data_IF_138278102737
#
_entry.id   IF_138278102737
#
_cell.length_a   1.000
_cell.length_b   1.000
_cell.length_c   1.000
_cell.angle_alpha   90.00
_cell.angle_beta   90.00
_cell.angle_gamma   90.00
#
_symmetry.space_group_name_H-M   'P 1'
#
loop_
_entity.id
_entity.type
_entity.pdbx_description
1 polymer ?
#
# COMPACT_ATOMS: atom_id res chain seq x y z
N UNK A 1 -24.15 2.54 24.70
CA UNK A 1 -24.14 1.87 23.63
C UNK A 1 -24.25 2.28 22.24
N UNK A 2 -23.79 2.42 21.47
CA UNK A 2 -24.02 2.33 19.72
C UNK A 2 -23.53 1.23 18.27
N UNK A 3 -24.64 0.84 17.80
CA UNK A 3 -24.06 0.36 16.80
C UNK A 3 -24.31 0.91 15.65
N UNK A 4 -23.30 0.75 15.03
CA UNK A 4 -23.00 1.23 13.71
C UNK A 4 -22.72 0.13 12.10
N UNK A 5 -22.87 0.48 11.44
CA UNK A 5 -22.87 -0.13 9.80
C UNK A 5 -21.73 1.17 9.00
N UNK A 6 -20.90 0.79 8.37
CA UNK A 6 -20.07 1.30 7.51
C UNK A 6 -19.64 0.55 6.27
N UNK A 7 -19.68 1.32 4.68
CA UNK A 7 -19.82 0.36 3.99
C UNK A 7 -18.48 1.62 2.93
N UNK A 8 -17.77 0.88 2.46
CA UNK A 8 -16.66 1.75 1.39
C UNK A 8 -16.73 0.67 0.07
N UNK A 9 -16.84 1.56 -0.90
CA UNK A 9 -16.14 0.88 -2.02
C UNK A 9 -15.33 1.94 -3.00
N UNK A 10 -14.46 1.35 -3.47
CA UNK A 10 -13.26 1.73 -4.75
C UNK A 10 -13.59 1.00 -5.70
N UNK A 11 -13.74 1.41 -7.03
CA UNK A 11 -13.85 0.64 -8.29
C UNK A 11 -12.38 1.20 -9.49
N UNK A 12 -12.16 0.29 -10.28
CA UNK A 12 -10.80 0.65 -11.28
C UNK A 12 -11.74 -0.32 -12.63
N UNK A 13 -12.56 0.11 -12.61
CA UNK A 13 -13.18 -1.00 -14.11
C UNK A 13 -13.11 -0.37 -15.36
N UNK A 14 -13.58 -0.71 -16.50
CA UNK A 14 -13.64 -0.25 -17.74
C UNK A 14 -14.70 0.79 -18.18
N UNK A 15 -14.94 1.82 -18.75
CA UNK A 15 -16.13 2.18 -19.00
C UNK A 15 -16.94 1.22 -20.12
N UNK A 16 -18.06 1.84 -20.38
CA UNK A 16 -18.95 1.29 -21.51
C UNK A 16 -18.73 1.13 -23.27
N UNK A 17 -17.41 1.50 -22.90
CA UNK A 17 -16.71 2.04 -24.52
C UNK A 17 -15.88 0.11 -24.72
N UNK A 18 -15.70 -0.77 -23.55
CA UNK A 18 -15.52 -1.92 -24.01
C UNK A 18 -16.40 -2.76 -23.21
N UNK A 19 -16.86 -4.47 -23.55
CA UNK A 19 -17.26 -4.94 -23.09
C UNK A 19 -17.21 -4.77 -21.33
N UNK A 20 -18.84 -4.75 -20.37
CA UNK A 20 -18.87 -4.72 -19.06
C UNK A 20 -18.14 -5.48 -18.61
N UNK A 21 -17.52 -4.69 -16.88
CA UNK A 21 -17.60 -5.86 -16.08
C UNK A 21 -15.82 -5.56 -15.91
N UNK A 22 -15.17 -6.77 -15.69
CA UNK A 22 -13.64 -7.17 -15.34
C UNK A 22 -12.90 -6.34 -16.09
N UNK A 23 -13.52 -6.21 -17.65
CA UNK A 23 -12.64 -6.57 -18.94
C UNK A 23 -11.83 -5.52 -19.42
N UNK A 24 -10.22 -5.63 -19.44
CA UNK A 24 -9.44 -4.69 -19.63
C UNK A 24 -8.72 -4.92 -21.44
N UNK A 25 -7.82 -3.86 -21.92
CA UNK A 25 -7.80 -4.12 -23.05
C UNK A 25 -5.49 -3.67 -22.47
N UNK A 26 -4.77 -4.35 -23.62
CA UNK A 26 -3.71 -4.48 -23.56
C UNK A 26 -3.09 -3.24 -23.72
N UNK A 27 -1.94 -2.62 -23.53
CA UNK A 27 -1.41 -0.88 -23.84
C UNK A 27 -0.17 -1.29 -24.46
N UNK A 28 -0.24 -1.05 -25.46
CA UNK A 28 0.41 0.05 -26.27
C UNK A 28 1.80 1.53 -25.60
N UNK A 29 2.94 0.79 -25.73
CA UNK A 29 4.04 2.01 -25.40
C UNK A 29 4.97 1.99 -26.36
N UNK A 30 5.31 3.34 -27.02
CA UNK A 30 5.68 3.30 -28.02
C UNK A 30 7.11 4.71 -27.55
N UNK A 31 7.83 3.68 -27.32
CA UNK A 31 9.26 4.82 -27.07
C UNK A 31 9.88 5.08 -27.84
N UNK A 32 10.87 6.17 -27.62
CA UNK A 32 11.88 6.48 -28.53
C UNK A 32 10.91 7.15 -29.83
N UNK A 33 9.88 8.05 -29.57
CA UNK A 33 9.41 8.91 -30.40
C UNK A 33 10.22 10.03 -30.07
N UNK A 34 10.36 10.89 -31.62
CA UNK A 34 11.23 11.63 -31.73
C UNK A 34 10.24 13.20 -31.77
N UNK A 35 10.78 14.38 -31.26
CA UNK A 35 9.85 15.12 -31.37
C UNK A 35 10.82 16.44 -31.16
N UNK A 36 10.70 17.81 -31.65
CA UNK A 36 11.55 18.99 -31.89
C UNK A 36 11.04 19.92 -30.36
N UNK A 37 11.55 20.59 -29.38
CA UNK A 37 11.17 21.67 -28.45
C UNK A 37 12.47 22.28 -28.68
N UNK A 38 12.19 23.70 -28.75
CA UNK A 38 13.75 24.33 -28.86
C UNK A 38 14.82 24.57 -29.32
N UNK A 39 14.52 23.92 -30.67
CA UNK A 39 15.94 23.71 -31.16
C UNK A 39 16.57 22.08 -30.67
N UNK A 40 15.71 21.49 -29.68
CA UNK A 40 16.31 20.21 -28.77
C UNK A 40 15.67 18.84 -29.69
N UNK A 41 16.38 17.89 -29.67
CA UNK A 41 15.62 16.46 -29.96
C UNK A 41 15.13 15.89 -28.95
N UNK A 42 13.93 15.60 -28.90
CA UNK A 42 13.53 14.81 -27.72
C UNK A 42 12.67 13.64 -27.45
N UNK A 43 13.25 12.65 -27.17
CA UNK A 43 12.83 11.42 -27.53
C UNK A 43 11.78 11.03 -25.98
N UNK A 44 10.25 10.91 -26.46
CA UNK A 44 9.44 10.53 -25.08
C UNK A 44 8.89 9.05 -25.85
N UNK A 45 8.17 8.40 -24.69
CA UNK A 45 7.18 8.09 -25.06
C UNK A 45 5.90 8.00 -25.06
N UNK A 46 5.22 7.44 -25.92
CA UNK A 46 3.55 7.31 -25.64
C UNK A 46 3.05 6.00 -25.21
N UNK A 47 1.97 6.23 -24.50
CA UNK A 47 1.46 5.21 -24.01
C UNK A 47 -0.21 5.00 -24.59
N UNK A 48 -0.84 4.39 -25.05
CA UNK A 48 -2.19 3.96 -25.29
C UNK A 48 -2.79 2.41 -24.95
N UNK A 49 -4.44 2.73 -24.67
CA UNK A 49 -4.62 1.35 -24.63
C UNK A 49 -5.39 1.26 -23.18
N UNK A 50 -5.41 0.06 -22.57
CA UNK A 50 -6.74 0.31 -21.39
C UNK A 50 -5.41 0.79 -20.07
N UNK A 51 -5.83 0.36 -19.03
CA UNK A 51 -5.88 1.55 -17.53
C UNK A 51 -4.52 0.21 -16.82
N UNK A 52 -3.30 0.34 -16.21
CA UNK A 52 -2.40 -0.32 -15.82
C UNK A 52 -3.30 -1.68 -14.70
N UNK A 53 -3.85 -0.97 -13.94
CA UNK A 53 -4.76 -1.79 -12.40
C UNK A 53 -5.83 -2.25 -12.95
N UNK A 54 -6.82 -1.64 -13.80
CA UNK A 54 -7.98 -1.90 -14.28
C UNK A 54 -7.48 -3.49 -14.71
N UNK A 55 -8.84 -4.68 -14.04
CA UNK A 55 -9.75 -4.40 -13.55
C UNK A 55 -8.96 -4.41 -11.75
N UNK A 56 -9.68 -3.34 -10.87
CA UNK A 56 -9.34 -3.10 -9.79
C UNK A 56 -10.35 -2.88 -8.31
N UNK A 57 -10.56 -3.63 -7.46
CA UNK A 57 -11.57 -2.81 -6.75
C UNK A 57 -11.49 -3.41 -5.47
N UNK A 58 -11.70 -2.56 -4.18
CA UNK A 58 -12.09 -2.71 -2.85
C UNK A 58 -12.61 -2.25 -2.09
N UNK A 59 -13.80 -3.60 -2.05
CA UNK A 59 -15.38 -3.29 -1.04
C UNK A 59 -15.04 -3.49 0.47
N UNK A 60 -15.30 -2.68 1.29
CA UNK A 60 -15.52 -3.15 2.78
C UNK A 60 -16.64 -2.77 3.19
N UNK A 61 -16.75 -3.42 3.97
CA UNK A 61 -18.39 -3.60 5.20
C UNK A 61 -18.11 -3.74 6.66
N UNK A 62 -17.90 -2.74 7.54
CA UNK A 62 -17.53 -2.98 9.16
C UNK A 62 -18.69 -2.43 9.74
N UNK A 63 -19.05 -3.49 10.74
CA UNK A 63 -20.51 -3.36 11.63
C UNK A 63 -19.26 -2.75 13.13
N UNK A 64 -19.06 -1.83 13.68
CA UNK A 64 -18.94 -1.55 14.59
C UNK A 64 -20.14 -1.15 16.12
N UNK A 65 -19.45 -2.13 17.31
CA UNK A 65 -20.31 -1.91 18.46
C UNK A 65 -19.24 -0.61 19.42
N UNK A 66 -19.85 -0.01 19.94
CA UNK A 66 -19.10 0.98 20.86
C UNK A 66 -19.83 1.09 22.08
N UNK A 67 -19.26 1.39 23.31
CA UNK A 67 -19.95 1.78 24.64
C UNK A 67 -18.82 2.10 25.73
N UNK A 68 -19.18 3.40 26.29
CA UNK A 68 -18.15 4.03 27.15
C UNK A 68 -19.33 3.58 28.25
N UNK A 69 -18.97 3.64 29.87
CA UNK A 69 -19.07 4.16 30.71
C UNK A 69 -18.50 4.49 31.60
N UNK A 70 -19.17 5.86 32.25
CA UNK A 70 -18.73 7.15 32.59
C UNK A 70 -18.77 6.81 34.64
N UNK A 71 -17.96 7.03 35.72
CA UNK A 71 -17.80 6.76 37.00
C UNK A 71 -17.41 8.07 37.40
N UNK A 72 -18.20 9.18 37.94
CA UNK A 72 -17.81 9.89 38.15
C UNK A 72 -17.63 9.84 40.02
N UNK A 73 -16.96 10.58 40.29
CA UNK A 73 -16.39 10.65 42.01
C UNK A 73 -16.13 12.32 42.13
N UNK A 74 -15.77 12.62 43.29
CA UNK A 74 -16.22 14.21 43.83
C UNK A 74 -15.00 14.75 43.40
N UNK A 75 -13.54 13.71 42.96
CA UNK A 75 -12.51 13.93 42.82
C UNK A 75 -11.93 14.09 41.15
N UNK A 76 -12.63 12.93 41.17
CA UNK A 76 -12.52 12.25 39.84
C UNK A 76 -13.10 11.84 38.92
N UNK A 77 -13.35 11.66 37.40
CA UNK A 77 -14.19 11.45 36.48
C UNK A 77 -13.37 10.16 35.69
N UNK A 78 -13.64 9.33 35.79
CA UNK A 78 -13.42 8.15 35.27
C UNK A 78 -14.26 7.86 33.80
N UNK A 79 -13.79 7.46 33.07
CA UNK A 79 -14.45 6.93 31.60
C UNK A 79 -13.64 5.51 31.13
N UNK A 80 -14.58 4.77 30.91
CA UNK A 80 -14.26 3.16 30.70
C UNK A 80 -14.94 2.96 29.27
N UNK A 81 -14.12 2.66 28.14
CA UNK A 81 -14.39 2.43 26.81
C UNK A 81 -14.40 0.92 25.71
N UNK A 82 -15.25 0.50 25.40
CA UNK A 82 -14.84 -0.70 24.55
C UNK A 82 -15.10 -0.29 22.95
N UNK A 83 -15.11 -1.15 22.28
CA UNK A 83 -15.02 -0.92 20.44
C UNK A 83 -14.58 -2.33 20.40
N UNK A 84 -15.38 -2.43 19.35
CA UNK A 84 -15.61 -3.56 18.45
C UNK A 84 -15.56 -3.69 17.10
N UNK A 85 -15.08 -3.91 16.36
CA UNK A 85 -15.13 -3.80 14.99
C UNK A 85 -15.19 -5.25 14.15
N UNK A 86 -15.59 -5.45 13.84
CA UNK A 86 -15.83 -6.71 12.22
C UNK A 86 -15.84 -6.33 11.26
N UNK A 87 -14.79 -6.49 10.45
CA UNK A 87 -14.15 -5.91 9.10
C UNK A 87 -14.42 -7.01 8.06
N UNK A 88 -15.47 -6.70 7.14
CA UNK A 88 -15.31 -7.85 5.99
C UNK A 88 -15.12 -6.82 4.77
N UNK A 89 -13.89 -7.22 3.77
CA UNK A 89 -13.47 -6.97 2.31
C UNK A 89 -13.29 -8.00 2.05
N UNK A 90 -13.48 -7.68 0.37
CA UNK A 90 -13.35 -8.17 -0.99
C UNK A 90 -12.37 -6.96 -1.98
N UNK A 91 -11.59 -7.99 -2.48
CA UNK A 91 -10.93 -6.96 -2.87
C UNK A 91 -10.02 -7.50 -4.10
N UNK A 92 -9.88 -6.81 -5.37
CA UNK A 92 -9.28 -7.55 -6.93
C UNK A 92 -8.16 -6.44 -6.80
N UNK A 93 -7.11 -6.91 -7.09
CA UNK A 93 -5.83 -6.64 -7.40
C UNK A 93 -5.25 -7.15 -7.90
N UNK A 94 -4.11 -6.49 -8.85
CA UNK A 94 -3.43 -6.98 -9.87
C UNK A 94 -3.13 -5.57 -10.87
N UNK A 95 -1.97 -5.92 -11.46
CA UNK A 95 -0.61 -4.62 -11.75
C UNK A 95 -0.35 -5.47 -13.39
N UNK A 96 -0.78 -4.63 -14.49
CA UNK A 96 -0.63 -5.29 -16.02
C UNK A 96 -1.21 -6.49 -16.11
N UNK A 97 -2.26 -6.74 -15.55
CA UNK A 97 -3.58 -8.12 -16.06
C UNK A 97 -3.91 -7.91 -17.75
N UNK A 98 -4.38 -6.92 -17.85
CA UNK A 98 -4.10 -6.70 -19.37
C UNK A 98 -3.08 -6.76 -20.52
N UNK A 99 -2.06 -6.64 -19.76
CA UNK A 99 -0.49 -6.89 -20.55
C UNK A 99 -0.46 -5.53 -21.24
N UNK A 100 0.72 -5.46 -21.91
CA UNK A 100 1.22 -4.59 -22.84
C UNK A 100 2.41 -5.02 -23.77
N UNK A 101 2.45 -4.26 -24.82
CA UNK A 101 3.32 -4.26 -25.69
C UNK A 101 4.30 -3.15 -25.88
N UNK A 102 5.63 -3.69 -26.14
CA UNK A 102 6.70 -2.49 -26.06
C UNK A 102 6.81 -1.93 -27.67
N UNK A 103 7.14 -1.03 -28.09
CA UNK A 103 7.69 -0.83 -29.39
C UNK A 103 8.45 0.19 -29.70
N UNK A 104 9.43 0.42 -30.19
CA UNK A 104 10.49 1.19 -30.71
C UNK A 104 10.14 1.94 -32.03
N UNK A 105 10.43 3.15 -31.58
CA UNK A 105 9.23 3.60 -32.89
C UNK A 105 8.51 3.93 -32.99
N UNK A 106 7.26 4.91 -34.32
CA UNK A 106 6.22 4.52 -34.18
C UNK A 106 6.43 3.83 -35.90
N UNK A 107 7.30 3.71 -36.44
CA UNK A 107 7.09 2.43 -37.77
C UNK A 107 6.77 1.05 -37.26
N UNK A 108 7.64 0.55 -35.85
CA UNK A 108 6.84 -0.58 -35.83
C UNK A 108 5.94 -0.46 -35.40
N UNK A 109 5.28 0.34 -34.37
CA UNK A 109 3.84 0.76 -33.94
C UNK A 109 3.37 -0.16 -35.08
N UNK A 110 3.19 0.72 -36.27
CA UNK A 110 2.39 0.92 -37.44
C UNK A 110 2.44 -0.37 -38.61
N UNK A 111 3.41 -0.98 -38.33
CA UNK A 111 4.01 -2.52 -38.68
C UNK A 111 3.50 -3.63 -37.80
N UNK A 112 2.90 -3.19 -36.53
CA UNK A 112 2.65 -4.41 -35.57
C UNK A 112 3.56 -5.58 -35.02
N UNK A 113 4.98 -4.56 -34.87
CA UNK A 113 6.38 -5.60 -34.57
C UNK A 113 6.60 -4.85 -33.18
N UNK A 114 6.07 -5.07 -32.25
CA UNK A 114 6.83 -5.17 -30.78
C UNK A 114 8.17 -6.06 -30.49
N UNK A 115 9.14 -5.17 -29.95
CA UNK A 115 10.07 -6.31 -29.13
C UNK A 115 9.76 -6.51 -28.14
N UNK A 116 8.98 -6.39 -26.90
CA UNK A 116 8.55 -6.82 -26.00
C UNK A 116 6.86 -7.63 -25.71
N UNK A 117 6.82 -8.14 -24.82
CA UNK A 117 5.40 -8.45 -23.85
C UNK A 117 5.35 -8.86 -23.01
N UNK A 118 4.38 -8.10 -21.95
CA UNK A 118 4.91 -8.29 -20.59
C UNK A 118 3.23 -8.24 -20.01
N UNK A 119 2.64 -9.63 -19.31
CA UNK A 119 1.63 -9.43 -18.45
C UNK A 119 1.52 -10.15 -17.14
N UNK A 120 0.95 -9.78 -16.21
CA UNK A 120 0.69 -10.41 -15.16
C UNK A 120 -0.90 -11.59 -15.47
N UNK A 121 -1.11 -12.15 -14.94
CA UNK A 121 -2.26 -14.01 -16.03
C UNK A 121 -2.33 -14.32 -14.22
N UNK A 122 -3.88 -13.97 -14.36
CA UNK A 122 -4.77 -15.03 -13.06
C UNK A 122 -4.23 -16.40 -12.72
N UNK A 123 -3.88 -17.09 -11.99
CA UNK A 123 -4.23 -18.93 -12.13
C UNK A 123 -5.12 -19.40 -12.03
N UNK A 124 -5.98 -18.89 -11.22
CA UNK A 124 -7.80 -18.68 -10.60
C UNK A 124 -8.54 -18.47 -11.29
N UNK A 125 -9.62 -18.58 -11.54
CA UNK A 125 -10.94 -17.73 -12.34
C UNK A 125 -11.37 -16.58 -11.54
N UNK A 126 -11.42 -16.74 -10.23
CA UNK A 126 -10.94 -15.17 -9.17
C UNK A 126 -10.15 -15.25 -8.42
N UNK A 127 -9.21 -14.21 -8.57
CA UNK A 127 -8.09 -13.89 -8.23
C UNK A 127 -8.49 -12.59 -6.82
N UNK A 128 -9.57 -12.58 -6.63
CA UNK A 128 -10.05 -11.84 -5.95
C UNK A 128 -9.26 -12.27 -3.87
N UNK A 129 -9.24 -11.06 -3.28
CA UNK A 129 -9.02 -11.74 -2.02
C UNK A 129 -9.71 -10.97 -1.12
N UNK A 130 -10.28 -12.17 0.07
CA UNK A 130 -11.47 -11.97 1.31
C UNK A 130 -10.73 -12.00 2.51
N UNK A 131 -10.70 -10.80 2.93
CA UNK A 131 -9.87 -10.23 4.22
C UNK A 131 -11.59 -10.39 5.47
N UNK A 132 -11.46 -10.83 6.32
CA UNK A 132 -12.07 -10.63 7.48
C UNK A 132 -11.52 -10.60 8.55
N UNK A 133 -11.27 -9.10 9.44
CA UNK A 133 -10.82 -9.28 10.54
C UNK A 133 -11.36 -8.25 11.81
N UNK A 134 -10.77 -8.64 13.24
CA UNK A 134 -11.67 -8.17 13.86
C UNK A 134 -10.43 -7.11 14.32
N UNK A 135 -11.16 -5.68 15.16
CA UNK A 135 -10.86 -5.17 16.07
C UNK A 135 -11.43 -4.78 16.92
N UNK A 136 -10.25 -4.92 18.32
CA UNK A 136 -10.63 -4.59 19.61
C UNK A 136 -10.38 -3.53 20.38
N UNK A 137 -10.97 -2.83 21.02
CA UNK A 137 -10.26 -1.75 21.43
C UNK A 137 -10.74 -1.34 22.91
N UNK A 138 -9.90 -1.36 23.85
CA UNK A 138 -10.22 -1.24 25.25
C UNK A 138 -9.20 0.08 25.60
N UNK A 139 -9.95 1.02 26.75
CA UNK A 139 -10.11 2.05 27.33
C UNK A 139 -10.20 2.51 28.39
N UNK A 140 -9.76 2.85 29.22
CA UNK A 140 -9.68 3.82 30.47
C UNK A 140 -8.82 5.11 30.74
N UNK A 141 -9.61 5.82 31.13
CA UNK A 141 -9.10 7.44 31.23
C UNK A 141 -10.02 7.97 33.04
N UNK A 142 -9.14 8.73 33.04
CA UNK A 142 -9.32 9.28 34.44
C UNK A 142 -8.62 10.86 34.16
N UNK A 143 -9.99 12.07 34.63
CA UNK A 143 -9.85 13.36 34.78
C UNK A 143 -9.73 13.56 36.20
N UNK A 144 -8.90 14.44 36.54
CA UNK A 144 -8.76 14.82 38.14
C UNK A 144 -8.57 16.26 37.94
N UNK A 145 -8.65 16.77 39.28
CA UNK A 145 -7.50 17.97 39.79
C UNK A 145 -6.19 17.82 40.53
N UNK A 146 -5.04 17.92 40.32
CA UNK A 146 -4.39 17.76 41.35
C UNK A 146 -4.05 18.76 42.09
N UNK A 147 -4.09 20.20 41.76
CA UNK A 147 -4.13 21.17 42.67
C UNK A 147 -5.17 22.47 41.69
N UNK A 148 -4.44 23.52 42.83
CA UNK A 148 -5.40 24.61 42.22
C UNK A 148 -4.81 24.95 40.75
N UNK A 149 -5.56 25.13 39.72
CA UNK A 149 -5.96 24.83 38.40
C UNK A 149 -5.10 24.16 37.83
N UNK A 150 -4.46 22.88 38.42
CA UNK A 150 -3.91 21.92 37.68
C UNK A 150 -4.59 20.80 37.31
N UNK A 151 -5.38 20.62 36.92
CA UNK A 151 -5.79 19.48 35.66
C UNK A 151 -5.03 18.73 35.16
N UNK A 152 -5.32 16.81 35.22
CA UNK A 152 -4.96 16.51 34.89
C UNK A 152 -6.06 14.98 34.09
N UNK A 153 -5.35 14.68 32.68
CA UNK A 153 -6.11 13.84 31.75
C UNK A 153 -4.88 12.66 31.59
N UNK A 154 -5.15 11.71 32.22
CA UNK A 154 -4.34 10.19 31.82
C UNK A 154 -5.10 8.98 31.56
N UNK A 155 -4.98 8.21 30.53
CA UNK A 155 -5.50 7.15 30.14
C UNK A 155 -4.53 6.12 29.40
N UNK A 156 -5.31 5.14 29.09
CA UNK A 156 -4.52 3.85 28.41
C UNK A 156 -5.55 3.41 27.68
N UNK A 157 -5.40 2.97 26.16
CA UNK A 157 -5.80 2.14 24.85
C UNK A 157 -4.99 1.06 25.16
N UNK A 158 -5.45 0.36 25.14
CA UNK A 158 -5.32 -1.54 24.62
C UNK A 158 -5.88 -1.52 23.22
N UNK A 159 -5.38 -2.21 22.03
CA UNK A 159 -5.92 -1.95 20.89
C UNK A 159 -5.36 -3.86 20.48
N UNK A 160 -6.34 -4.61 20.22
CA UNK A 160 -6.04 -5.86 19.24
C UNK A 160 -6.33 -6.12 18.57
N UNK A 161 -5.57 -6.72 17.13
CA UNK A 161 -6.58 -6.45 15.85
C UNK A 161 -5.65 -8.47 15.41
N UNK A 162 -6.88 -8.91 14.97
CA UNK A 162 -6.42 -10.34 14.08
C UNK A 162 -7.46 -10.55 13.21
N UNK A 163 -6.56 -10.86 11.87
CA UNK A 163 -7.06 -11.41 10.27
C UNK A 163 -7.58 -12.40 10.76
N UNK A 164 -8.56 -12.92 10.28
CA UNK A 164 -9.17 -14.16 10.45
C UNK A 164 -8.88 -14.83 9.07
N UNK A 165 -9.12 -14.95 7.83
CA UNK A 165 -7.87 -15.00 6.54
C UNK A 165 -7.31 -15.39 6.87
N UNK A 166 -6.14 -16.10 6.41
CA UNK A 166 -4.94 -16.37 6.53
C UNK A 166 -3.62 -16.58 5.05
N UNK A 167 -2.93 -15.82 4.91
CA UNK A 167 -2.55 -16.17 3.81
C UNK A 167 -2.25 -17.82 3.49
N UNK A 168 -1.81 -18.18 2.31
CA UNK A 168 -1.31 -19.41 1.62
C UNK A 168 -0.15 -19.59 2.23
N UNK A 169 -0.12 -21.31 2.32
CA UNK A 169 2.00 -21.40 2.34
C UNK A 169 2.06 -22.18 1.09
N UNK A 170 3.03 -21.82 0.37
CA UNK A 170 3.57 -22.10 -1.44
C UNK A 170 4.83 -23.12 -0.74
N UNK A 171 4.65 -24.11 -1.01
CA UNK A 171 5.74 -25.40 -0.40
C UNK A 171 7.00 -25.44 -1.52
N UNK A 172 7.03 -24.62 -2.50
CA UNK A 172 7.51 -24.73 -3.66
C UNK A 172 8.79 -23.49 -3.63
N UNK A 173 7.66 -22.66 -2.39
CA UNK A 173 8.75 -21.23 -2.39
C UNK A 173 9.69 -21.48 -1.09
N UNK A 174 8.84 -22.34 -0.48
CA UNK A 174 9.44 -22.93 0.97
C UNK A 174 10.66 -24.06 0.67
N UNK A 175 10.65 -24.64 -0.55
CA UNK A 175 11.63 -25.54 -0.50
C UNK A 175 12.69 -25.22 -1.63
N UNK A 176 12.33 -24.12 -2.36
CA UNK A 176 13.53 -23.27 -3.30
C UNK A 176 14.09 -22.43 -2.48
N UNK A 177 13.28 -21.36 -1.60
CA UNK A 177 13.57 -20.31 -1.41
C UNK A 177 14.13 -19.88 0.68
N UNK A 178 13.17 -21.11 0.99
CA UNK A 178 13.13 -21.15 2.45
C UNK A 178 12.14 -20.25 3.15
N UNK A 179 11.22 -19.58 2.52
CA UNK A 179 10.59 -18.81 2.97
C UNK A 179 8.85 -19.43 3.02
N UNK A 180 8.63 -18.23 3.88
CA UNK A 180 7.71 -19.00 4.45
C UNK A 180 6.45 -17.86 3.71
N UNK A 181 5.03 -17.64 3.00
CA UNK A 181 4.30 -16.98 2.28
C UNK A 181 3.05 -16.83 3.48
N UNK A 182 2.94 -17.97 4.46
CA UNK A 182 1.58 -17.90 5.56
C UNK A 182 1.90 -17.18 6.87
N UNK A 183 2.42 -16.27 6.93
CA UNK A 183 2.93 -15.16 7.79
C UNK A 183 0.99 -14.39 7.75
N UNK A 184 0.58 -14.66 8.95
CA UNK A 184 -0.45 -13.65 9.15
C UNK A 184 -0.51 -12.86 10.02
N UNK A 185 -1.50 -11.68 10.58
CA UNK A 185 -0.95 -10.49 10.97
C UNK A 185 -1.84 -10.90 12.17
N UNK A 186 -1.34 -10.67 13.23
CA UNK A 186 -1.88 -10.27 15.11
C UNK A 186 -0.87 -9.55 15.65
N UNK A 187 -2.00 -8.36 16.12
CA UNK A 187 -1.34 -7.62 16.91
C UNK A 187 -2.03 -6.88 18.05
N UNK A 188 -0.98 -6.42 18.86
CA UNK A 188 -1.30 -5.68 20.29
C UNK A 188 -0.93 -4.77 20.41
N UNK A 189 -1.07 -3.47 20.75
CA UNK A 189 -0.86 -2.38 21.60
C UNK A 189 -1.09 -1.80 22.30
N UNK A 190 -0.30 -1.43 23.31
CA UNK A 190 -0.75 -0.75 24.43
C UNK A 190 -0.49 0.71 24.02
N UNK A 191 -1.28 1.78 24.51
CA UNK A 191 -1.43 2.98 24.27
C UNK A 191 -1.35 4.31 25.58
N UNK A 192 -0.54 4.39 26.35
CA UNK A 192 -1.01 5.07 27.42
C UNK A 192 -0.48 6.95 26.74
N UNK A 193 -1.44 7.50 27.50
CA UNK A 193 -1.46 8.81 27.21
C UNK A 193 -1.60 9.58 28.44
N UNK A 194 -1.21 11.02 28.65
CA UNK A 194 -1.19 11.87 29.91
C UNK A 194 -1.16 13.51 28.97
N UNK A 195 -2.38 14.12 30.24
CA UNK A 195 -2.30 15.75 29.80
C UNK A 195 -2.13 16.50 30.69
N UNK A 196 -1.10 17.39 31.28
CA UNK A 196 -1.65 18.40 32.19
C UNK A 196 -1.68 19.56 31.61
N UNK A 197 -3.13 20.37 31.95
CA UNK A 197 -3.14 21.64 31.91
C UNK A 197 -3.16 22.28 33.17
N UNK A 198 -2.51 23.54 32.87
CA UNK A 198 -2.55 24.61 34.25
C UNK A 198 -3.00 25.86 34.06
N UNK A 199 -3.77 26.44 34.46
CA UNK A 199 -4.52 27.54 34.91
C UNK A 199 -3.57 28.28 35.89
N UNK A 200 -2.79 29.28 36.09
CA UNK A 200 -1.79 29.34 37.08
C UNK A 200 -2.99 30.45 37.76
N UNK A 201 -3.03 29.91 39.10
CA UNK A 201 -4.21 30.37 39.85
C UNK A 201 -5.37 30.60 39.71
N UNK A 202 -6.11 29.89 38.94
CA UNK A 202 -7.27 29.99 38.31
C UNK A 202 -7.86 31.44 37.89
N UNK A 203 -6.68 31.79 37.29
CA UNK A 203 -7.09 33.34 37.17
C UNK A 203 -7.44 33.14 35.41
N UNK A 204 -7.62 32.39 34.60
CA UNK A 204 -7.77 32.23 33.04
C UNK A 204 -6.67 32.82 32.11
N UNK A 205 -5.55 33.12 32.69
CA UNK A 205 -4.95 34.52 32.09
C UNK A 205 -3.05 33.23 31.46
N UNK A 206 -2.75 32.80 32.35
CA UNK A 206 -1.59 32.02 31.86
C UNK A 206 -1.35 30.71 31.74
N UNK A 207 -2.06 29.71 30.71
CA UNK A 207 -2.42 28.40 30.71
C UNK A 207 -1.00 27.88 30.19
N UNK A 208 -0.85 26.71 31.03
CA UNK A 208 0.34 25.97 29.94
C UNK A 208 -0.28 24.44 30.21
N UNK A 209 0.08 24.10 29.12
CA UNK A 209 -0.18 22.41 28.55
C UNK A 209 1.20 21.43 28.19
N UNK A 210 0.83 20.11 28.59
CA UNK A 210 2.22 19.25 28.77
C UNK A 210 1.20 18.13 28.96
N UNK A 211 1.99 17.13 27.92
CA UNK A 211 1.43 16.04 27.70
C UNK A 211 2.59 15.27 26.84
N UNK A 212 1.70 13.89 26.12
CA UNK A 212 2.48 13.19 25.73
C UNK A 212 1.81 11.63 25.75
N UNK A 213 1.85 10.83 24.64
CA UNK A 213 1.77 9.43 24.70
C UNK A 213 1.91 8.55 23.53
N UNK A 214 1.70 7.39 23.73
CA UNK A 214 1.59 6.66 22.50
C UNK A 214 0.32 6.48 21.61
N UNK A 215 1.14 6.07 19.97
CA UNK A 215 -0.13 6.31 19.38
C UNK A 215 0.17 5.25 18.27
N UNK A 216 -0.91 4.12 18.23
CA UNK A 216 -0.70 3.08 17.18
C UNK A 216 -1.61 3.46 16.28
N UNK A 217 -1.37 2.85 15.04
CA UNK A 217 -1.90 3.00 13.91
C UNK A 217 -2.47 1.54 13.08
N UNK A 218 -3.62 1.53 12.55
CA UNK A 218 -4.24 0.03 12.29
C UNK A 218 -3.17 -0.15 11.37
N UNK A 219 -2.89 -1.75 10.92
CA UNK A 219 -2.46 -2.32 9.92
C UNK A 219 -3.01 -1.39 8.41
N UNK A 220 -2.25 -1.09 7.70
CA UNK A 220 -2.42 -0.78 6.31
C UNK A 220 -2.59 -2.23 6.02
N UNK A 221 -4.39 -2.73 5.22
CA UNK A 221 -4.83 -4.21 5.20
C UNK A 221 -4.33 -4.72 3.47
N UNK A 222 -3.86 -3.42 2.78
CA UNK A 222 -3.10 -3.61 1.99
C UNK A 222 -1.29 -4.63 1.78
N UNK A 223 -1.40 -4.38 3.01
CA UNK A 223 -0.19 -5.59 3.45
C UNK A 223 -0.36 -7.24 2.94
N UNK A 224 -1.78 -7.25 3.58
CA UNK A 224 -2.24 -8.81 3.42
C UNK A 224 -2.56 -8.96 2.08
N UNK A 225 -3.30 -7.78 1.51
CA UNK A 225 -3.63 -7.92 0.08
C UNK A 225 -2.86 -8.66 -0.52
N UNK A 226 -1.53 -7.88 -0.74
CA UNK A 226 -0.54 -8.25 -1.16
C UNK A 226 0.20 -9.48 -1.17
N UNK A 227 0.13 -9.94 0.13
CA UNK A 227 1.28 -11.22 0.56
C UNK A 227 -0.06 -12.33 -0.27
N UNK A 228 -1.36 -12.47 0.16
CA UNK A 228 -2.31 -13.01 -0.36
C UNK A 228 -2.39 -13.13 -1.87
N UNK A 229 -2.52 -12.10 -2.22
CA UNK A 229 -2.10 -12.21 -4.04
C UNK A 229 -1.03 -12.94 -4.56
N UNK A 230 0.06 -12.55 -4.20
CA UNK A 230 1.64 -12.66 -4.27
C UNK A 230 2.26 -13.92 -3.69
N UNK A 231 1.33 -15.14 -3.72
CA UNK A 231 2.14 -16.04 -2.54
C UNK A 231 2.22 -17.71 -3.96
N UNK A 232 2.55 -16.88 -5.29
CA UNK A 232 2.57 -17.71 -6.29
C UNK A 232 1.81 -18.67 -6.93
N UNK A 233 0.41 -18.30 -5.98
CA UNK A 233 -0.71 -19.56 -6.15
C UNK A 233 -1.78 -18.65 -6.88
N UNK A 234 -2.18 -17.55 -6.76
CA UNK A 234 -3.47 -16.47 -7.37
C UNK A 234 -2.83 -15.87 -9.32
N UNK A 235 -1.46 -15.66 -8.94
CA UNK A 235 -1.17 -14.84 -10.76
C UNK A 235 0.24 -15.20 -10.62
N UNK A 236 0.69 -15.44 -11.73
CA UNK A 236 1.64 -15.14 -12.45
C UNK A 236 2.31 -14.36 -13.78
N UNK A 237 3.61 -14.33 -14.24
CA UNK A 237 3.87 -13.16 -14.94
C UNK A 237 4.21 -14.13 -16.23
N UNK A 238 4.73 -13.32 -17.27
CA UNK A 238 5.44 -13.31 -18.48
C UNK A 238 6.22 -11.84 -18.75
N UNK A 239 7.04 -12.33 -19.11
CA UNK A 239 8.13 -10.92 -20.05
C UNK A 239 9.00 -11.54 -20.86
N UNK A 240 8.39 -11.41 -22.12
CA UNK A 240 8.62 -12.27 -23.44
C UNK A 240 9.48 -10.72 -24.40
N UNK A 241 10.36 -10.68 -24.43
CA UNK A 241 11.34 -10.41 -25.62
C UNK A 241 12.14 -11.25 -26.66
N UNK A 242 11.94 -10.37 -27.93
CA UNK A 242 12.69 -11.22 -28.94
C UNK A 242 13.73 -11.29 -28.86
N UNK A 243 14.98 -11.62 -29.43
CA UNK A 243 16.42 -11.99 -29.23
C UNK A 243 16.66 -13.04 -30.77
N UNK A 244 18.05 -12.22 -30.74
CA UNK A 244 18.37 -13.19 -31.96
C UNK A 244 18.29 -14.97 -32.12
N UNK A 245 18.38 -15.64 -30.88
CA UNK A 245 18.32 -16.92 -31.41
C UNK A 245 16.81 -17.17 -31.19
N UNK A 246 15.93 -16.34 -31.03
CA UNK A 246 14.28 -16.46 -30.99
C UNK A 246 13.96 -15.15 -31.55
N UNK A 247 13.53 -14.82 -32.53
CA UNK A 247 13.27 -13.82 -33.31
C UNK A 247 11.42 -13.37 -33.18
N UNK A 248 10.69 -14.61 -32.62
CA UNK A 248 9.35 -14.60 -33.03
C UNK A 248 8.67 -15.10 -31.44
N UNK A 249 9.22 -14.80 -30.72
CA UNK A 249 8.57 -14.86 -29.37
C UNK A 249 7.18 -13.53 -28.43
N UNK A 250 7.45 -12.80 -28.89
CA UNK A 250 6.51 -12.03 -28.60
C UNK A 250 5.40 -11.68 -29.69
N UNK A 251 3.85 -11.81 -29.29
CA UNK A 251 2.87 -12.24 -30.05
C UNK A 251 3.01 -10.54 -31.11
N UNK A 252 2.27 -11.06 -31.82
CA UNK A 252 1.59 -9.98 -32.56
C UNK A 252 0.66 -9.28 -32.53
N UNK A 253 0.19 -8.25 -31.87
CA UNK A 253 -0.84 -7.55 -31.53
C UNK A 253 -2.19 -7.57 -32.47
N UNK A 254 -3.18 -7.60 -32.02
CA UNK A 254 -4.43 -7.31 -32.14
C UNK A 254 -5.56 -6.67 -31.87
N UNK A 255 -5.05 -5.01 -31.59
CA UNK A 255 -5.99 -4.31 -30.77
C UNK A 255 -7.51 -3.91 -30.96
N UNK A 256 -7.85 -4.58 -32.35
CA UNK A 256 -9.35 -4.53 -32.51
C UNK A 256 -9.94 -5.58 -32.21
N UNK A 257 -9.18 -6.46 -32.20
CA UNK A 257 -9.78 -7.99 -31.76
C UNK A 257 -9.60 -8.56 -30.32
N UNK A 258 -8.83 -7.72 -29.79
CA UNK A 258 -8.83 -7.02 -28.10
C UNK A 258 -10.32 -6.40 -27.59
N UNK A 259 -9.94 -5.46 -28.28
CA UNK A 259 -11.54 -4.78 -28.28
C UNK A 259 -12.95 -5.33 -28.24
N UNK A 260 -13.40 -6.15 -29.15
CA UNK A 260 -14.24 -6.64 -29.82
C UNK A 260 -14.07 -7.81 -28.54
N UNK A 261 -13.41 -8.54 -28.33
CA UNK A 261 -13.55 -9.81 -27.36
C UNK A 261 -11.78 -9.75 -26.68
N UNK A 262 -11.98 -9.31 -25.39
CA UNK A 262 -10.94 -9.24 -24.70
C UNK A 262 -10.21 -9.99 -24.14
N UNK A 263 -10.88 -11.82 -24.32
CA UNK A 263 -10.17 -12.82 -23.93
C UNK A 263 -9.46 -13.73 -24.78
N UNK A 264 -9.62 -12.72 -25.68
CA UNK A 264 -8.08 -13.25 -26.97
C UNK A 264 -7.15 -12.42 -26.72
N UNK A 265 -6.71 -11.58 -25.56
CA UNK A 265 -5.43 -10.92 -25.25
C UNK A 265 -4.70 -11.83 -25.11
N UNK A 266 -3.36 -12.58 -25.28
CA UNK A 266 -2.50 -13.32 -24.99
C UNK A 266 -1.93 -13.39 -23.55
N UNK A 267 -2.32 -14.81 -23.35
CA UNK A 267 -2.58 -15.02 -21.50
C UNK A 267 -1.66 -16.26 -21.18
N UNK A 268 -2.34 -17.06 -20.47
CA UNK A 268 -1.83 -18.29 -20.06
C UNK A 268 -1.45 -19.41 -20.84
N UNK A 269 -1.61 -19.53 -21.76
CA UNK A 269 -1.40 -20.14 -23.39
C UNK A 269 0.59 -19.62 -23.20
N UNK A 270 0.61 -18.80 -23.18
CA UNK A 270 1.97 -18.27 -23.31
C UNK A 270 2.97 -19.08 -22.70
N UNK A 271 2.43 -19.61 -21.46
CA UNK A 271 3.18 -20.88 -20.26
C UNK A 271 3.60 -22.02 -21.24
N UNK A 272 2.81 -21.90 -22.28
CA UNK A 272 3.28 -23.43 -23.05
C UNK A 272 4.27 -22.91 -24.15
N UNK A 273 4.68 -22.02 -24.43
CA UNK A 273 5.35 -21.52 -25.25
C UNK A 273 6.83 -22.20 -25.15
N UNK A 274 7.47 -22.96 -25.55
CA UNK A 274 8.97 -23.11 -25.43
C UNK A 274 9.75 -21.98 -24.77
N UNK A 275 10.56 -21.62 -23.71
CA UNK A 275 10.97 -20.28 -23.80
C UNK A 275 10.84 -19.40 -23.16
N UNK A 276 9.69 -19.25 -22.65
CA UNK A 276 8.78 -18.36 -21.99
C UNK A 276 9.30 -19.00 -20.53
N UNK A 277 9.56 -17.97 -19.74
CA UNK A 277 9.29 -18.29 -18.49
C UNK A 277 8.01 -17.56 -17.78
N UNK A 278 7.69 -18.35 -16.91
CA UNK A 278 6.72 -18.25 -16.00
C UNK A 278 7.13 -17.71 -14.63
N UNK A 279 7.07 -15.99 -14.57
CA UNK A 279 7.61 -15.67 -13.12
C UNK A 279 6.35 -15.05 -12.46
N UNK A 280 6.81 -15.47 -10.81
CA UNK A 280 6.16 -15.19 -9.58
C UNK A 280 6.88 -13.76 -8.92
N UNK A 281 6.06 -13.38 -8.63
CA UNK A 281 6.13 -12.24 -7.81
C UNK A 281 5.95 -12.77 -6.32
N UNK A 282 7.24 -12.73 -5.35
CA UNK A 282 6.40 -13.60 -4.13
C UNK A 282 6.38 -11.93 -2.90
N UNK A 283 5.37 -11.70 -2.40
CA UNK A 283 5.07 -10.84 -1.24
C UNK A 283 4.60 -11.24 0.12
N UNK A 284 5.79 -11.47 1.22
CA UNK A 284 5.38 -12.01 2.18
C UNK A 284 5.68 -11.01 3.57
N UNK A 285 5.24 -11.31 4.24
CA UNK A 285 5.37 -10.45 5.42
C UNK A 285 6.32 -11.52 6.56
N UNK A 286 7.28 -10.52 7.11
CA UNK A 286 8.05 -11.08 8.02
C UNK A 286 7.28 -11.41 9.77
N UNK A 287 7.57 -13.05 9.85
CA UNK A 287 7.31 -13.38 11.39
C UNK A 287 7.20 -12.32 12.14
N UNK A 288 8.03 -11.59 12.56
CA UNK A 288 7.97 -10.69 13.80
C UNK A 288 7.30 -8.73 12.98
N UNK A 289 6.45 -8.95 12.16
CA UNK A 289 5.95 -7.48 11.58
C UNK A 289 5.18 -6.90 12.50
N UNK A 290 5.48 -5.81 12.77
CA UNK A 290 5.02 -4.54 13.91
C UNK A 290 4.23 -3.44 13.36
N UNK A 291 3.70 -3.64 13.48
CA UNK A 291 2.48 -1.98 13.51
C UNK A 291 3.03 -0.59 13.93
N UNK A 292 2.67 0.36 13.14
CA UNK A 292 3.17 1.41 12.96
C UNK A 292 2.95 2.43 14.44
N UNK A 293 4.03 2.43 15.35
CA UNK A 293 3.69 3.61 16.31
C UNK A 293 4.59 4.97 16.47
N UNK A 294 3.53 5.93 17.05
CA UNK A 294 3.92 6.90 17.31
C UNK A 294 4.11 7.47 18.47
N UNK A 295 5.09 7.92 19.35
CA UNK A 295 5.31 8.61 20.71
C UNK A 295 5.46 10.08 20.43
N UNK A 296 4.00 10.79 20.71
CA UNK A 296 4.26 12.33 21.00
C UNK A 296 4.08 12.67 22.35
N UNK A 297 5.38 14.12 22.34
CA UNK A 297 4.77 15.17 23.16
C UNK A 297 4.74 16.83 23.02
N UNK A 298 4.02 17.35 23.74
CA UNK A 298 3.67 18.56 23.46
C UNK A 298 3.80 19.42 24.70
N UNK A 299 4.27 21.01 24.24
CA UNK A 299 4.23 21.40 25.48
C UNK A 299 3.52 23.32 24.70
N UNK A 300 2.50 23.70 25.66
CA UNK A 300 2.19 25.02 24.96
C UNK A 300 1.64 25.72 26.23
N UNK A 301 2.31 27.38 26.12
CA UNK A 301 2.13 27.87 27.09
C UNK A 301 1.35 29.31 26.26
N UNK A 302 0.12 29.73 26.88
CA UNK A 302 -1.13 30.83 26.35
C UNK A 302 -0.99 31.71 27.24
N UNK A 303 -0.52 32.94 26.60
CA UNK A 303 -1.31 34.08 27.81
C UNK A 303 -1.93 35.03 27.48
N UNK A 304 -2.84 35.89 27.96
CA UNK A 304 -3.38 36.72 27.61
C UNK A 304 -3.26 38.49 28.21
N UNK A 305 -2.55 38.88 27.49
CA UNK A 305 -1.85 39.94 27.57
C UNK A 305 -2.77 41.31 27.76
N UNK A 306 -3.66 41.07 27.14
CA UNK A 306 -5.19 42.43 27.45
C UNK A 306 -5.95 41.09 27.58
N UNK A 307 -7.47 41.38 27.64
CA UNK A 307 -8.48 40.90 27.31
C UNK A 307 -9.06 40.48 25.98
N UNK A 308 -8.16 41.10 24.94
CA UNK A 308 -8.01 40.73 23.53
C UNK A 308 -7.13 40.49 23.03
N UNK A 309 -6.10 40.39 23.10
CA UNK A 309 -4.38 39.58 23.11
C UNK A 309 -4.19 38.81 23.66
N UNK A 310 -3.76 37.73 22.95
CA UNK A 310 -3.81 36.31 23.34
C UNK A 310 -2.55 35.97 22.75
N UNK A 311 -1.28 35.79 23.18
CA UNK A 311 0.11 35.40 22.65
C UNK A 311 0.09 33.52 23.41
N UNK A 312 0.98 32.86 22.32
CA UNK A 312 1.54 31.39 22.98
C UNK A 312 2.28 30.58 21.96
N UNK A 313 2.79 29.88 22.44
CA UNK A 313 3.97 29.41 22.17
C UNK A 313 3.96 28.04 22.28
N UNK A 314 4.06 27.20 21.03
CA UNK A 314 3.83 25.20 21.32
C UNK A 314 4.62 24.83 20.72
N UNK A 315 5.37 23.59 21.42
CA UNK A 315 6.25 22.72 20.55
C UNK A 315 5.59 21.66 20.72
N UNK A 316 5.92 20.96 19.63
CA UNK A 316 5.94 19.34 19.55
C UNK A 316 6.88 18.40 19.04
N UNK A 317 7.10 16.86 19.90
CA UNK A 317 7.89 16.13 19.28
C UNK A 317 6.79 14.82 18.79
N UNK A 318 7.18 14.59 17.51
CA UNK A 318 6.84 13.18 17.20
C UNK A 318 7.89 12.02 16.70
N UNK A 319 7.97 11.18 17.44
CA UNK A 319 8.86 10.06 16.78
C UNK A 319 8.25 8.52 16.22
N UNK A 320 7.91 8.41 15.02
CA UNK A 320 7.57 7.46 14.53
C UNK A 320 8.42 5.78 14.43
N UNK A 321 8.04 5.13 14.52
CA UNK A 321 8.69 3.35 14.73
C UNK A 321 8.09 2.59 13.72
N UNK A 322 8.62 1.47 13.54
CA UNK A 322 7.57 0.49 12.39
C UNK A 322 7.26 0.83 11.45
N UNK A 323 7.39 1.78 10.71
CA UNK A 323 6.71 2.34 9.49
C UNK A 323 6.83 1.32 8.28
N UNK A 324 5.64 0.89 7.80
CA UNK A 324 5.60 0.17 6.66
C UNK A 324 6.62 0.46 5.68
N UNK A 325 6.91 -0.65 5.41
CA UNK A 325 8.46 -0.57 4.00
C UNK A 325 8.31 -2.04 3.39
N UNK A 326 8.35 -1.74 2.03
CA UNK A 326 8.93 -3.32 1.16
C UNK A 326 10.17 -3.14 1.04
N UNK A 327 10.79 -4.57 1.20
CA UNK A 327 12.54 -4.68 1.32
C UNK A 327 11.97 -5.74 -0.04
N UNK A 328 13.09 -5.21 -1.01
CA UNK A 328 13.39 -6.46 -2.21
C UNK A 328 14.28 -6.88 -1.66
N UNK A 329 14.12 -8.84 -1.67
CA UNK A 329 15.36 -9.60 -1.40
C UNK A 329 15.83 -10.26 -2.58
N UNK A 330 15.60 -9.91 -3.63
CA UNK A 330 16.22 -9.73 -4.67
C UNK A 330 17.24 -8.89 -5.10
N UNK A 331 17.39 -7.19 -4.90
CA UNK A 331 18.22 -6.46 -4.70
C UNK A 331 19.11 -6.74 -4.01
N UNK A 332 20.68 -6.62 -4.97
CA UNK A 332 22.22 -6.54 -3.92
C UNK A 332 22.29 -5.26 -3.04
N UNK A 333 22.85 -5.64 -2.09
CA UNK A 333 23.19 -4.91 -0.84
C UNK A 333 23.92 -3.88 -1.22
N UNK A 334 25.56 -4.00 -2.39
CA UNK A 334 26.08 -2.95 -2.61
C UNK A 334 25.69 -2.87 -4.22
N UNK A 335 25.85 -1.36 -5.49
CA UNK A 335 26.02 -1.43 -6.35
C UNK A 335 26.88 -2.28 -6.63
N UNK A 336 26.97 -2.56 -8.02
CA UNK A 336 28.41 -2.76 -8.69
C UNK A 336 29.12 -1.84 -9.15
N UNK A 337 28.69 -1.11 -9.64
CA UNK A 337 29.71 0.23 -9.32
C UNK A 337 28.80 1.93 -9.75
N UNK A 338 29.50 2.77 -9.37
CA UNK A 338 28.64 4.70 -9.30
C UNK A 338 28.71 5.05 -10.57
N UNK A 339 27.37 5.89 -10.41
CA UNK A 339 27.87 7.13 -11.70
C UNK A 339 28.43 8.57 -11.24
N UNK A 340 29.68 8.81 -11.44
CA UNK A 340 30.16 9.76 -10.70
C UNK A 340 29.76 11.37 -10.78
N UNK A 341 29.10 11.38 -12.39
CA UNK A 341 28.19 12.76 -12.53
C UNK A 341 26.96 12.81 -12.53
N UNK A 342 26.27 11.73 -11.85
CA UNK A 342 25.39 11.71 -11.06
C UNK A 342 24.71 11.48 -9.28
N UNK A 343 26.24 12.20 -8.77
CA UNK A 343 26.16 12.38 -7.44
C UNK A 343 26.68 10.77 -6.59
N UNK A 344 27.22 9.75 -7.48
CA UNK A 344 27.76 8.76 -7.39
C UNK A 344 26.82 7.74 -7.24
N UNK A 345 25.19 7.57 -7.78
CA UNK A 345 24.06 6.81 -8.11
C UNK A 345 24.36 5.66 -8.27
N UNK A 346 24.44 4.46 -7.07
CA UNK A 346 24.58 3.09 -7.65
C UNK A 346 23.87 2.54 -8.93
N UNK A 347 24.41 1.46 -9.68
CA UNK A 347 24.21 0.51 -10.42
C UNK A 347 24.16 -0.68 -9.76
N UNK A 348 22.79 -1.73 -9.67
CA UNK A 348 22.73 -2.59 -9.73
C UNK A 348 22.46 -3.59 -10.47
N UNK A 349 23.07 -3.36 -11.24
CA UNK A 349 23.26 -4.34 -12.45
C UNK A 349 24.57 -4.54 -12.84
N UNK A 350 25.52 -5.52 -13.43
CA UNK A 350 26.95 -5.43 -13.87
C UNK A 350 27.08 -4.92 -14.97
N UNK A 351 28.10 -4.11 -15.33
CA UNK A 351 28.49 -3.10 -16.36
C UNK A 351 28.12 -3.73 -17.69
N UNK A 352 28.79 -5.02 -17.82
CA UNK A 352 28.47 -5.95 -19.14
C UNK A 352 27.38 -6.35 -19.46
N UNK A 353 26.51 -6.46 -18.48
CA UNK A 353 24.96 -6.72 -19.14
C UNK A 353 23.72 -5.45 -20.01
N UNK A 354 24.68 -4.57 -19.31
CA UNK A 354 24.06 -3.15 -20.38
C UNK A 354 24.32 -2.75 -21.78
N UNK A 355 23.66 -3.15 -22.34
CA UNK A 355 23.93 -2.55 -23.85
C UNK A 355 24.50 -1.70 -24.28
N UNK A 356 25.12 -1.55 -24.97
CA UNK A 356 25.75 -0.57 -25.67
C UNK A 356 25.24 0.09 -26.63
N UNK A 357 24.41 -0.46 -27.45
CA UNK A 357 23.22 0.12 -29.01
C UNK A 357 22.58 0.26 -28.49
N UNK A 358 21.72 -0.06 -27.58
CA UNK A 358 20.16 0.40 -27.00
C UNK A 358 20.16 1.63 -27.05
N UNK A 359 19.76 2.70 -28.46
CA UNK A 359 20.17 4.10 -28.63
C UNK A 359 20.03 4.63 -30.43
#
# INVERSE_FOLDING_TARGET
MKLQQLSASVESISGNQLPSGTTTLPRAIVERVSSVADGKTLLTAIQLGGQRYAPEYFFSNVSQLTDNVYFNTDKINFTFGTDLMYTHMNSRYGSEVNGRFYFTGLDNFNSLTPYRYAREIPLVDDPSVQQNFINTGLYAQMQTKLAKGLDMMAGIRADYTNYLDKPNFNQIVFDDLGLRTDHSLTTFQLQPRVQFTWDLGERQKDIIRLGGGIFGSDILNYTMINNMVFDGTKLAAVDIQNSAARPNLVPTPNFPLYRSDPSKTPGAELFNIPGVSRLSTINLNRENVKIPVVYKANFSYNRFITERLRLGVTAYLSLARNNYMYTDANLADQPFFTLSNEGNRGVYVPAATISTTNG
#
